data_IF_105111672067
#
_entry.id   IF_105111672067
#
_cell.length_a   1.000
_cell.length_b   1.000
_cell.length_c   1.000
_cell.angle_alpha   90.00
_cell.angle_beta   90.00
_cell.angle_gamma   90.00
#
_symmetry.space_group_name_H-M   'P 1'
#
loop_
_entity.id
_entity.type
_entity.pdbx_description
1 polymer ?
#
# COMPACT_ATOMS: atom_id res chain seq x y z
N UNK A 1 21.02 -2.62 10.01
CA UNK A 1 19.15 -2.64 9.65
C UNK A 1 19.17 -4.35 10.26
N UNK A 2 18.26 -4.23 11.56
CA UNK A 2 17.36 -5.40 12.17
C UNK A 2 17.33 -6.51 11.22
N UNK A 3 16.72 -7.40 11.65
CA UNK A 3 16.49 -8.57 10.99
C UNK A 3 14.70 -8.44 10.60
N UNK A 4 14.29 -7.74 11.66
CA UNK A 4 12.57 -7.48 11.29
C UNK A 4 12.43 -6.50 10.89
N UNK A 5 12.94 -5.04 11.00
CA UNK A 5 13.05 -4.08 9.85
C UNK A 5 12.95 -4.86 8.47
N UNK A 6 14.38 -5.42 7.49
CA UNK A 6 14.23 -6.18 6.70
C UNK A 6 12.78 -6.51 6.08
N UNK A 7 12.02 -7.56 7.00
CA UNK A 7 11.12 -7.95 6.59
C UNK A 7 9.99 -7.18 6.18
N UNK A 8 9.61 -6.31 7.30
CA UNK A 8 8.82 -5.81 7.24
C UNK A 8 8.92 -4.83 5.83
N UNK A 9 10.02 -3.91 5.63
CA UNK A 9 10.37 -3.67 3.98
C UNK A 9 9.75 -4.64 2.95
N UNK A 10 10.28 -6.01 2.93
CA UNK A 10 10.32 -6.97 2.01
C UNK A 10 8.21 -7.03 2.12
N UNK A 11 7.78 -7.30 2.95
CA UNK A 11 6.23 -7.21 3.12
C UNK A 11 6.11 -6.07 2.51
N UNK A 12 6.28 -4.99 2.46
CA UNK A 12 5.37 -3.61 1.92
C UNK A 12 5.49 -3.71 0.79
N UNK A 13 6.68 -4.20 0.25
CA UNK A 13 7.13 -4.53 -1.04
C UNK A 13 6.62 -4.98 -1.99
N UNK A 14 6.23 -6.52 -1.41
CA UNK A 14 5.13 -7.33 -1.69
C UNK A 14 3.77 -7.17 -1.59
N UNK A 15 3.08 -6.21 -0.54
CA UNK A 15 2.09 -6.32 -0.67
C UNK A 15 1.26 -5.09 -1.03
N UNK A 16 2.09 -4.00 -0.75
CA UNK A 16 1.54 -2.70 -0.92
C UNK A 16 1.49 -2.49 -3.00
N UNK A 17 1.95 -3.39 -3.85
CA UNK A 17 1.43 -3.45 -5.20
C UNK A 17 0.27 -4.06 -5.49
N UNK A 18 -0.12 -4.87 -4.55
CA UNK A 18 -1.42 -5.79 -4.83
C UNK A 18 -2.62 -5.20 -4.07
N UNK A 19 -2.00 -4.27 -3.04
CA UNK A 19 -3.37 -3.70 -2.48
C UNK A 19 -3.74 -2.48 -3.33
N UNK A 20 -2.71 -1.83 -4.01
CA UNK A 20 -3.00 -0.86 -5.33
C UNK A 20 -3.67 -1.73 -6.22
N UNK A 21 -3.45 -2.58 -6.70
CA UNK A 21 -3.92 -3.23 -7.80
C UNK A 21 -5.61 -3.69 -7.55
N UNK A 22 -5.49 -4.33 -6.21
CA UNK A 22 -6.62 -4.53 -5.99
C UNK A 22 -7.68 -3.23 -5.29
N UNK A 23 -7.20 -2.08 -5.49
CA UNK A 23 -7.87 -0.49 -5.34
C UNK A 23 -8.21 -0.27 -6.66
N UNK A 24 -7.44 -0.24 -7.31
CA UNK A 24 -7.80 -0.23 -8.80
C UNK A 24 -8.55 -1.12 -9.34
N UNK A 25 -8.86 -2.18 -9.36
CA UNK A 25 -9.92 -3.01 -10.16
C UNK A 25 -11.20 -2.50 -9.38
N UNK A 26 -11.44 -2.33 -8.30
CA UNK A 26 -12.82 -2.01 -7.32
C UNK A 26 -13.16 -0.81 -7.98
N UNK A 27 -12.21 0.32 -7.75
CA UNK A 27 -12.71 1.54 -8.22
C UNK A 27 -12.95 1.74 -9.56
N UNK A 28 -11.99 0.98 -10.50
CA UNK A 28 -12.60 0.83 -11.85
C UNK A 28 -13.95 0.17 -11.92
N UNK A 29 -14.10 -1.07 -12.02
CA UNK A 29 -15.30 -1.96 -11.41
C UNK A 29 -16.57 -0.83 -11.32
N UNK A 30 -16.42 -0.32 -10.19
CA UNK A 30 -17.48 0.56 -9.65
C UNK A 30 -17.95 1.78 -10.29
N UNK A 31 -16.44 2.58 -10.78
CA UNK A 31 -16.96 3.72 -11.88
C UNK A 31 -17.37 3.29 -12.82
N UNK A 32 -16.93 2.10 -13.82
CA UNK A 32 -17.38 1.38 -14.81
C UNK A 32 -18.98 1.37 -15.00
N UNK A 33 -19.30 1.05 -14.04
CA UNK A 33 -21.56 1.48 -13.77
C UNK A 33 -22.02 2.69 -14.28
N UNK A 34 -21.47 3.49 -13.72
CA UNK A 34 -21.55 4.85 -13.49
C UNK A 34 -21.34 6.06 -14.81
N UNK A 35 -20.74 5.08 -16.18
CA UNK A 35 -21.14 5.34 -17.52
C UNK A 35 -20.24 6.78 -17.78
N UNK A 36 -19.13 6.51 -16.82
CA UNK A 36 -17.67 7.72 -16.63
C UNK A 36 -17.24 7.95 -18.02
N UNK A 37 -16.84 8.88 -18.67
CA UNK A 37 -15.48 8.64 -19.37
C UNK A 37 -14.51 7.92 -19.61
N UNK A 38 -14.12 7.27 -20.25
CA UNK A 38 -13.01 6.01 -20.03
C UNK A 38 -11.76 6.27 -19.26
N UNK A 39 -10.97 7.99 -19.53
CA UNK A 39 -9.99 8.65 -19.31
C UNK A 39 -9.99 8.86 -17.51
N UNK A 40 -11.37 9.36 -17.45
CA UNK A 40 -11.80 10.17 -16.21
C UNK A 40 -11.77 8.76 -15.12
N UNK A 41 -12.55 7.60 -15.47
CA UNK A 41 -12.69 6.37 -14.81
C UNK A 41 -11.07 5.73 -15.13
N UNK A 42 -10.05 5.54 -15.76
CA UNK A 42 -9.02 5.32 -15.44
C UNK A 42 -8.03 6.15 -14.38
N UNK A 43 -8.44 7.74 -14.40
CA UNK A 43 -7.50 8.71 -13.69
C UNK A 43 -7.81 8.64 -12.39
N UNK A 44 -9.44 8.22 -11.69
CA UNK A 44 -10.20 7.69 -10.24
C UNK A 44 -9.29 6.56 -10.09
N UNK A 45 -9.41 5.32 -10.93
CA UNK A 45 -8.75 4.50 -10.28
C UNK A 45 -7.39 4.41 -10.21
N UNK A 46 -6.79 5.08 -11.03
CA UNK A 46 -5.41 5.14 -10.54
C UNK A 46 -4.78 5.52 -9.22
N UNK A 47 -5.47 7.20 -9.27
CA UNK A 47 -5.68 7.64 -7.82
C UNK A 47 -5.83 7.14 -6.96
N UNK A 48 -6.63 6.04 -6.77
CA UNK A 48 -6.92 5.07 -5.73
C UNK A 48 -6.24 3.96 -5.43
N UNK A 49 -5.83 3.43 -6.61
CA UNK A 49 -4.39 2.46 -6.85
C UNK A 49 -3.12 3.21 -5.92
N UNK A 50 -3.16 4.14 -6.55
CA UNK A 50 -1.60 5.23 -5.62
C UNK A 50 -1.76 5.49 -4.13
N UNK A 51 -2.80 6.12 -3.98
CA UNK A 51 -3.21 6.27 -2.54
C UNK A 51 -3.51 4.58 -1.62
N UNK A 52 -3.82 3.70 -2.07
CA UNK A 52 -3.67 2.48 -1.08
C UNK A 52 -2.45 1.69 -1.24
N UNK A 53 -1.86 2.03 -2.11
CA UNK A 53 -0.16 1.82 -2.24
C UNK A 53 0.51 2.31 -1.19
N UNK A 54 0.67 3.92 -1.25
CA UNK A 54 1.10 4.49 -0.07
C UNK A 54 0.78 4.53 0.61
N UNK A 55 -0.59 4.36 1.61
CA UNK A 55 -0.94 3.72 2.86
C UNK A 55 -0.31 2.62 3.10
N UNK A 56 -0.55 1.32 2.40
CA UNK A 56 0.04 -0.33 2.86
C UNK A 56 1.53 0.09 3.14
N UNK A 57 1.97 0.92 2.10
CA UNK A 57 3.80 0.82 2.05
C UNK A 57 4.24 1.82 3.16
N UNK A 58 3.76 3.31 3.92
CA UNK A 58 3.85 3.93 4.85
C UNK A 58 2.95 3.44 5.95
N UNK A 59 2.41 2.36 5.94
CA UNK A 59 1.80 1.49 7.36
C UNK A 59 3.26 0.95 7.54
N UNK A 60 3.68 -0.16 6.67
CA UNK A 60 4.05 -1.34 7.07
C UNK A 60 5.79 -0.23 6.98
N UNK A 61 6.19 0.15 7.02
CA UNK A 61 7.31 1.55 7.37
C UNK A 61 7.21 1.86 8.78
N UNK A 62 5.96 2.61 9.41
CA UNK A 62 5.67 2.65 10.57
C UNK A 62 5.33 1.30 11.79
N UNK A 63 5.51 0.63 11.01
CA UNK A 63 5.29 -0.96 12.04
C UNK A 63 6.66 -1.45 11.75
N UNK A 64 7.42 -0.98 10.72
CA UNK A 64 8.67 -1.43 11.33
C UNK A 64 9.83 -0.27 12.13
N UNK A 65 9.52 0.62 12.02
CA UNK A 65 10.14 1.81 12.93
C UNK A 65 9.45 1.22 14.61
N UNK A 66 8.14 1.08 14.64
CA UNK A 66 7.87 1.06 16.39
C UNK A 66 8.04 -0.20 16.64
N UNK A 67 8.28 -1.41 15.74
CA UNK A 67 9.00 -2.67 16.56
C UNK A 67 10.19 -2.96 16.80
N UNK A 68 10.92 -2.03 15.56
CA UNK A 68 12.72 -1.96 16.19
C UNK A 68 12.89 -0.97 17.04
N UNK A 69 12.32 -0.01 17.09
CA UNK A 69 12.05 0.74 18.27
C UNK A 69 12.78 -0.17 20.02
N UNK A 70 11.44 -1.19 19.57
CA UNK A 70 11.07 -1.98 21.71
C UNK A 70 12.62 -2.80 21.74
N UNK A 71 13.34 -3.40 21.06
CA UNK A 71 14.72 -4.22 20.89
C UNK A 71 14.89 -3.49 22.31
N UNK A 72 15.25 -4.66 23.28
CA UNK A 72 15.49 -4.27 24.40
C UNK A 72 17.34 -4.41 24.58
N UNK A 73 18.03 -3.03 24.82
CA UNK A 73 19.64 -3.34 24.94
C UNK A 73 20.13 -4.85 25.42
N UNK A 74 20.19 -5.58 25.14
CA UNK A 74 20.67 -6.47 26.07
C UNK A 74 21.89 -6.42 26.09
N UNK A 75 22.94 -6.13 27.31
CA UNK A 75 23.99 -5.82 27.60
C UNK A 75 25.04 -6.73 27.12
#
# INVERSE_FOLDING_TARGET
MSTDLRVFVLLGLAFSPIAGAMAFLITYEEYSHHQFARRRLLAMSLEAAAVAMAVILALMVAAALLLGSQQPSVW
#
